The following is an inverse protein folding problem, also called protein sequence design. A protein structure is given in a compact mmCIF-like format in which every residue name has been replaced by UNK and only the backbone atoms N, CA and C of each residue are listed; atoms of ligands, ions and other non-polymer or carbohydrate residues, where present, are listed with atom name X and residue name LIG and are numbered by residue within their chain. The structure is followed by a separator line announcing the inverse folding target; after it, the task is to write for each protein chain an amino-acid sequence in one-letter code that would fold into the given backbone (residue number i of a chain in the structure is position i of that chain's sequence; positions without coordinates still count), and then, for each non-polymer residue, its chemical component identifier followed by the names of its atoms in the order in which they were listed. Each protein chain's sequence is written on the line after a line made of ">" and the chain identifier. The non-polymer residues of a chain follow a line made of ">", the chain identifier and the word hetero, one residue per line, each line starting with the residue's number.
data_IF_224182284401
#
_entry.id   IF_224182284401
#
_cell.length_a   1.000
_cell.length_b   1.000
_cell.length_c   1.000
_cell.angle_alpha   90.00
_cell.angle_beta   90.00
_cell.angle_gamma   90.00
#
_symmetry.space_group_name_H-M   'P 1'
#
loop_
_entity.id
_entity.type
_entity.pdbx_description
1 polymer ?
#
# COMPACT_ATOMS: atom_id res chain seq x y z
N UNK A 1 17.28 38.86 -29.58
CA UNK A 1 16.18 39.00 -28.94
C UNK A 1 16.05 39.09 -27.83
N UNK A 2 15.59 40.77 -27.44
CA UNK A 2 15.90 41.10 -25.73
C UNK A 2 15.58 40.49 -24.96
N UNK A 3 15.84 40.05 -23.91
CA UNK A 3 15.28 39.30 -22.66
C UNK A 3 13.93 40.13 -22.46
N UNK A 4 13.35 41.22 -22.65
CA UNK A 4 11.84 41.63 -22.57
C UNK A 4 11.02 41.34 -23.29
N UNK A 5 11.59 41.23 -24.44
CA UNK A 5 10.61 40.26 -25.55
C UNK A 5 10.34 38.55 -25.52
N UNK A 6 11.28 37.92 -24.96
CA UNK A 6 11.18 36.54 -24.43
C UNK A 6 10.01 36.70 -23.25
N UNK A 7 10.37 37.40 -22.17
CA UNK A 7 9.25 37.72 -21.33
C UNK A 7 7.86 37.75 -21.91
N UNK A 8 7.78 38.64 -22.30
CA UNK A 8 6.56 39.06 -22.77
C UNK A 8 5.80 38.25 -24.03
N UNK A 9 6.82 37.30 -24.46
CA UNK A 9 6.38 36.07 -25.38
C UNK A 9 6.17 34.59 -24.68
N UNK A 10 6.48 34.86 -23.47
CA UNK A 10 6.73 33.52 -22.43
C UNK A 10 4.75 34.06 -21.56
N UNK A 11 4.39 35.50 -21.22
CA UNK A 11 3.44 35.82 -20.38
C UNK A 11 2.27 35.32 -21.37
N UNK A 12 2.09 35.95 -22.57
CA UNK A 12 1.46 35.63 -23.99
C UNK A 12 0.67 34.43 -23.97
N UNK A 13 2.01 33.14 -23.94
CA UNK A 13 1.42 31.87 -23.95
C UNK A 13 1.12 31.22 -22.71
N UNK A 14 1.04 31.86 -21.64
CA UNK A 14 0.84 31.07 -20.15
C UNK A 14 -0.73 31.70 -20.15
N UNK A 15 -1.07 33.26 -20.62
CA UNK A 15 -2.34 33.88 -20.79
C UNK A 15 -3.86 33.11 -21.71
N UNK A 16 -2.54 32.37 -22.86
CA UNK A 16 -3.19 31.34 -23.91
C UNK A 16 -3.03 30.32 -23.51
N UNK A 17 -2.18 29.59 -22.29
CA UNK A 17 -3.18 28.14 -21.77
C UNK A 17 -3.64 28.35 -21.08
N UNK A 18 -3.89 29.29 -19.95
CA UNK A 18 -5.01 29.25 -19.09
C UNK A 18 -6.27 29.72 -19.32
N UNK A 19 -6.37 30.67 -20.58
CA UNK A 19 -7.93 30.42 -21.37
C UNK A 19 -8.24 29.08 -22.10
N UNK A 20 -7.35 28.76 -22.54
CA UNK A 20 -7.70 26.83 -22.71
C UNK A 20 -7.82 25.96 -21.37
N UNK A 21 -7.28 26.57 -20.71
CA UNK A 21 -7.63 25.35 -19.48
C UNK A 21 -8.31 26.00 -18.54
N UNK A 22 -8.82 26.89 -17.97
CA UNK A 22 -10.29 27.24 -17.12
C UNK A 22 -11.57 26.55 -17.70
N UNK A 23 -12.16 26.27 -18.96
CA UNK A 23 -13.28 25.87 -19.69
C UNK A 23 -13.00 24.13 -18.72
N UNK A 24 -11.77 23.44 -18.97
CA UNK A 24 -11.71 22.48 -18.93
C UNK A 24 -11.60 21.85 -17.58
N UNK A 25 -10.87 22.66 -16.10
CA UNK A 25 -11.05 22.92 -14.96
C UNK A 25 -12.31 22.69 -14.57
N UNK A 26 -13.34 23.99 -15.88
CA UNK A 26 -14.66 24.30 -14.50
C UNK A 26 -15.49 23.02 -14.75
N UNK A 27 -15.24 21.94 -16.41
CA UNK A 27 -16.06 20.45 -16.10
C UNK A 27 -15.26 19.32 -15.46
N UNK A 28 -13.81 19.45 -15.33
CA UNK A 28 -13.96 18.60 -13.90
C UNK A 28 -14.42 19.15 -12.60
N UNK A 29 -14.59 20.09 -12.33
CA UNK A 29 -14.82 20.48 -10.58
C UNK A 29 -16.42 19.93 -10.88
N UNK A 30 -17.30 20.11 -12.00
CA UNK A 30 -18.35 19.67 -12.15
C UNK A 30 -18.90 18.09 -12.27
N UNK A 31 -17.70 17.37 -12.53
CA UNK A 31 -17.51 15.63 -12.70
C UNK A 31 -17.12 15.79 -10.86
N UNK A 32 -16.48 16.26 -10.64
CA UNK A 32 -15.84 15.99 -9.12
C UNK A 32 -17.02 16.40 -7.92
N UNK A 33 -18.44 17.22 -8.05
CA UNK A 33 -19.45 17.45 -7.54
C UNK A 33 -20.25 16.34 -7.70
N UNK A 34 -20.65 15.88 -8.94
CA UNK A 34 -21.12 14.46 -9.12
C UNK A 34 -20.88 13.03 -8.63
N UNK A 35 -19.14 13.27 -8.81
CA UNK A 35 -18.73 12.11 -8.10
C UNK A 35 -18.96 12.05 -6.52
N UNK A 36 -18.79 12.87 -6.16
CA UNK A 36 -18.83 13.34 -4.34
C UNK A 36 -20.43 12.94 -4.21
N UNK A 37 -21.47 13.50 -4.79
CA UNK A 37 -22.98 13.00 -4.05
C UNK A 37 -22.95 11.49 -4.31
N UNK A 38 -22.19 11.02 -5.52
CA UNK A 38 -22.57 9.37 -5.85
C UNK A 38 -21.76 8.40 -4.75
N UNK A 39 -20.37 9.00 -4.55
CA UNK A 39 -19.86 8.65 -3.10
C UNK A 39 -20.41 8.43 -2.04
N UNK A 40 -21.15 9.44 -1.36
CA UNK A 40 -22.05 9.69 -0.35
C UNK A 40 -23.29 8.78 -0.80
N UNK A 41 -24.07 8.82 -1.88
CA UNK A 41 -24.96 7.79 -1.51
C UNK A 41 -24.55 6.06 -1.73
N UNK A 42 -23.69 5.94 -2.27
CA UNK A 42 -22.85 4.84 -1.97
C UNK A 42 -22.71 4.16 -0.46
N UNK A 43 -22.22 5.20 0.47
CA UNK A 43 -21.52 5.43 1.74
C UNK A 43 -23.14 5.22 2.61
N UNK A 44 -24.11 5.82 2.16
CA UNK A 44 -25.33 5.41 2.88
C UNK A 44 -25.81 4.37 2.81
N UNK A 45 -25.61 3.60 1.21
CA UNK A 45 -25.84 2.41 1.03
C UNK A 45 -25.54 0.97 1.77
N UNK A 46 -24.60 1.99 1.49
CA UNK A 46 -23.03 0.65 2.56
C UNK A 46 -23.42 0.58 4.49
N UNK A 47 -23.70 1.70 4.70
CA UNK A 47 -24.44 1.39 6.05
C UNK A 47 -25.82 0.79 6.51
N UNK A 48 -26.81 0.76 5.32
CA UNK A 48 -28.08 0.24 5.31
C UNK A 48 -27.48 -1.54 5.42
N UNK A 49 -26.58 -2.06 4.56
CA UNK A 49 -26.25 -2.99 4.20
C UNK A 49 -25.45 -3.34 5.77
N UNK A 50 -24.59 -2.98 6.54
CA UNK A 50 -24.20 -2.70 8.07
C UNK A 50 -25.21 -3.35 8.78
N UNK A 51 -26.10 -2.41 9.04
CA UNK A 51 -27.07 -2.93 9.84
C UNK A 51 -27.88 -4.00 9.80
N UNK A 52 -28.18 -4.38 8.22
CA UNK A 52 -28.32 -5.76 8.28
C UNK A 52 -28.19 -7.17 8.66
N UNK A 53 -26.11 -6.45 8.01
CA UNK A 53 -25.27 -7.66 8.19
C UNK A 53 -25.37 -7.61 9.88
N UNK A 54 -25.29 -6.69 10.76
CA UNK A 54 -25.71 -7.29 12.41
C UNK A 54 -27.00 -7.35 13.01
N UNK A 55 -27.90 -7.39 12.41
CA UNK A 55 -29.29 -7.77 12.56
C UNK A 55 -28.86 -9.71 12.66
N UNK A 56 -28.11 -10.42 11.78
CA UNK A 56 -27.43 -11.56 11.70
C UNK A 56 -26.73 -11.97 11.60
N UNK A 57 -25.41 -11.01 12.60
CA UNK A 57 -24.47 -12.06 13.35
C UNK A 57 -23.64 -11.98 11.90
N UNK A 58 -23.60 -11.14 10.66
CA UNK A 58 -22.74 -11.57 9.70
C UNK A 58 -21.59 -10.40 9.88
N UNK A 59 -20.49 -11.37 8.99
CA UNK A 59 -18.64 -10.84 9.33
C UNK A 59 -19.13 -9.29 8.06
N UNK A 60 -18.74 -7.99 8.37
CA UNK A 60 -18.51 -6.78 7.67
C UNK A 60 -17.49 -6.63 6.64
N UNK A 61 -16.30 -7.21 6.89
CA UNK A 61 -15.27 -7.81 5.76
C UNK A 61 -15.82 -8.80 5.07
N UNK A 62 -15.55 -8.69 3.72
CA UNK A 62 -16.32 -10.11 3.05
C UNK A 62 -14.86 -10.27 1.72
N UNK A 63 -13.81 -10.45 2.20
CA UNK A 63 -13.26 -10.56 0.48
C UNK A 63 -13.55 -11.08 -0.85
N UNK A 64 -14.34 -12.25 -0.76
CA UNK A 64 -15.07 -12.62 -2.31
C UNK A 64 -15.41 -11.59 -2.53
N UNK A 65 -16.88 -10.72 -1.68
CA UNK A 65 -17.95 -9.82 -2.33
C UNK A 65 -16.84 -8.94 -2.60
N UNK A 66 -16.09 -8.33 -2.41
CA UNK A 66 -15.06 -7.08 -2.44
C UNK A 66 -14.47 -7.73 -3.89
N UNK A 67 -13.63 -8.63 -3.90
CA UNK A 67 -13.11 -9.62 -5.55
C UNK A 67 -14.27 -9.23 -6.38
N UNK A 68 -15.46 -9.78 -6.53
CA UNK A 68 -16.33 -9.67 -7.53
C UNK A 68 -16.55 -8.12 -8.24
N UNK A 69 -16.78 -7.48 -7.21
CA UNK A 69 -16.85 -6.02 -7.24
C UNK A 69 -15.66 -5.54 -8.13
N UNK A 70 -14.25 -5.89 -7.54
CA UNK A 70 -12.73 -5.29 -8.03
C UNK A 70 -13.13 -5.83 -9.64
N UNK A 71 -13.58 -7.17 -10.01
CA UNK A 71 -13.63 -7.83 -11.07
C UNK A 71 -14.50 -7.30 -12.48
N UNK A 72 -15.76 -6.76 -11.55
CA UNK A 72 -17.09 -6.52 -12.29
C UNK A 72 -16.52 -5.08 -12.81
N UNK A 73 -16.02 -3.96 -11.93
CA UNK A 73 -15.81 -2.95 -12.71
C UNK A 73 -14.76 -3.19 -13.27
N UNK A 74 -13.37 -4.04 -13.40
CA UNK A 74 -12.68 -3.85 -14.81
C UNK A 74 -13.52 -4.27 -15.61
N UNK A 75 -14.83 -5.36 -16.14
CA UNK A 75 -15.46 -5.92 -16.90
C UNK A 75 -16.30 -4.41 -17.96
N UNK A 76 -16.50 -3.38 -16.80
CA UNK A 76 -17.50 -2.59 -17.28
C UNK A 76 -16.86 -1.29 -17.36
N UNK A 77 -15.44 -1.03 -16.95
CA UNK A 77 -14.51 0.11 -17.56
C UNK A 77 -14.23 0.61 -18.68
N UNK A 78 -15.12 1.86 -19.31
CA UNK A 78 -14.91 2.37 -20.73
C UNK A 78 -13.24 2.96 -21.38
N UNK A 79 -12.33 3.05 -19.78
CA UNK A 79 -11.12 3.89 -20.64
C UNK A 79 -11.74 4.92 -20.17
N UNK A 80 -10.22 6.28 -19.92
CA UNK A 80 -9.08 5.92 -20.24
C UNK A 80 -8.24 5.70 -19.38
N UNK A 81 -8.74 5.38 -18.11
CA UNK A 81 -8.23 4.74 -16.82
C UNK A 81 -8.14 3.46 -16.77
N UNK A 82 -6.40 2.91 -16.91
CA UNK A 82 -6.40 1.43 -16.60
C UNK A 82 -7.06 0.73 -15.30
N UNK A 83 -7.39 -0.59 -16.14
CA UNK A 83 -8.25 -1.75 -14.47
C UNK A 83 -7.60 -1.38 -13.29
N UNK A 84 -6.05 -1.58 -13.14
CA UNK A 84 -5.83 -1.66 -12.02
C UNK A 84 -5.61 -0.26 -11.12
N UNK A 85 -5.60 1.09 -11.74
CA UNK A 85 -5.86 2.13 -11.36
C UNK A 85 -7.31 2.19 -10.54
N UNK A 86 -7.63 1.81 -11.45
CA UNK A 86 -9.59 1.66 -11.20
C UNK A 86 -10.13 0.99 -10.00
N UNK A 87 -9.33 0.04 -9.87
CA UNK A 87 -9.59 -1.05 -8.81
C UNK A 87 -8.65 -0.44 -7.56
N UNK A 88 -8.02 -0.08 -7.60
CA UNK A 88 -7.27 0.74 -6.52
C UNK A 88 -8.27 1.79 -5.78
N UNK A 89 -8.55 2.62 -7.06
CA UNK A 89 -9.62 3.64 -6.11
C UNK A 89 -10.50 3.08 -5.85
N UNK A 90 -11.28 1.61 -6.54
CA UNK A 90 -12.28 1.06 -6.03
C UNK A 90 -12.07 0.24 -4.39
N UNK A 91 -10.92 -0.39 -4.08
CA UNK A 91 -10.45 -0.98 -2.95
C UNK A 91 -10.75 0.52 -1.98
N UNK A 92 -9.86 1.74 -2.12
CA UNK A 92 -10.34 2.55 -1.23
C UNK A 92 -11.92 3.24 -0.98
N UNK A 93 -12.31 3.02 -1.86
CA UNK A 93 -13.65 3.21 -1.84
C UNK A 93 -14.53 2.41 -0.88
N UNK A 94 -14.36 1.47 -1.07
CA UNK A 94 -14.79 0.18 -0.16
C UNK A 94 -14.19 0.05 1.20
N UNK A 95 -13.23 0.21 1.86
CA UNK A 95 -12.63 0.57 2.28
C UNK A 95 -12.71 1.79 3.50
N UNK A 96 -13.03 3.19 2.88
CA UNK A 96 -13.94 4.14 3.26
C UNK A 96 -15.09 3.93 3.89
N UNK A 97 -15.86 3.17 3.02
CA UNK A 97 -17.45 2.90 3.14
C UNK A 97 -17.48 1.53 4.16
N UNK A 98 -16.44 0.49 4.71
CA UNK A 98 -16.65 -0.52 5.61
C UNK A 98 -15.94 0.31 6.74
N UNK A 99 -15.56 1.26 6.97
CA UNK A 99 -14.73 2.04 8.24
C UNK A 99 -15.89 2.72 8.68
N UNK A 100 -17.00 3.27 7.80
CA UNK A 100 -18.15 3.97 8.59
C UNK A 100 -19.38 2.71 9.04
N UNK A 101 -19.29 1.89 8.41
CA UNK A 101 -20.03 0.03 8.70
C UNK A 101 -19.28 -0.27 10.70
N UNK A 102 -18.30 -0.71 10.39
CA UNK A 102 -17.60 -0.32 11.72
C UNK A 102 -15.92 -0.83 10.95
N UNK A 103 -15.43 0.18 12.42
CA UNK A 103 -14.12 0.16 12.27
C UNK A 103 -12.80 -0.94 12.67
N UNK A 104 -12.22 -1.37 11.26
CA UNK A 104 -11.38 -2.73 11.91
C UNK A 104 -9.61 -2.51 12.21
N UNK A 105 -9.63 -3.20 13.00
CA UNK A 105 -8.44 -2.69 13.70
C UNK A 105 -7.36 -4.27 12.90
N UNK A 106 -6.53 -4.39 12.65
CA UNK A 106 -5.92 -5.45 11.93
C UNK A 106 -4.22 -5.17 11.94
N UNK A 107 -3.62 -6.58 12.71
CA UNK A 107 -2.38 -6.33 13.29
C UNK A 107 -1.57 -7.54 11.87
N UNK A 108 -0.43 -6.63 12.01
CA UNK A 108 0.38 -7.22 11.17
C UNK A 108 1.64 -7.52 11.85
N UNK A 109 2.65 -7.95 11.12
CA UNK A 109 3.89 -8.29 11.39
C UNK A 109 4.55 -7.31 11.28
N UNK A 110 5.03 -6.42 12.24
CA UNK A 110 5.80 -5.10 12.13
C UNK A 110 7.30 -5.22 12.36
N UNK A 111 8.32 -4.20 12.17
CA UNK A 111 7.72 -2.33 12.23
C UNK A 111 7.11 -1.92 11.10
N UNK A 112 6.91 -0.73 11.35
CA UNK A 112 5.81 -0.15 10.43
C UNK A 112 7.10 0.54 9.14
N UNK A 113 6.22 0.00 7.76
CA UNK A 113 7.03 -0.12 6.62
C UNK A 113 8.09 -1.03 6.11
N UNK A 114 7.51 -2.62 6.68
CA UNK A 114 7.36 -3.89 5.97
C UNK A 114 6.73 -3.57 4.93
N UNK A 115 7.01 -5.33 4.13
CA UNK A 115 6.22 -5.91 2.95
C UNK A 115 4.52 -6.37 3.99
N UNK A 116 4.79 -6.58 5.01
CA UNK A 116 3.41 -6.67 5.98
C UNK A 116 2.35 -6.04 5.86
N UNK A 117 3.04 -4.96 6.43
CA UNK A 117 2.22 -3.71 6.34
C UNK A 117 1.37 -3.23 5.01
N UNK A 118 2.31 -2.86 3.76
CA UNK A 118 2.17 -2.74 2.51
C UNK A 118 0.99 -4.18 2.29
N UNK A 119 1.35 -5.61 2.39
CA UNK A 119 0.56 -5.95 2.12
C UNK A 119 -1.04 -6.22 3.25
N UNK A 120 -0.92 -5.64 3.98
CA UNK A 120 -2.08 -5.17 4.92
C UNK A 120 -2.99 -4.32 4.21
N UNK A 121 -2.16 -2.94 3.75
CA UNK A 121 -3.07 -2.21 3.01
C UNK A 121 -3.43 -2.08 1.61
N UNK A 122 -2.69 -3.22 0.79
CA UNK A 122 -3.15 -3.18 -0.24
C UNK A 122 -4.34 -4.62 -0.30
N UNK A 123 -4.54 -5.08 1.08
CA UNK A 123 -5.87 -6.29 0.69
C UNK A 123 -7.17 -5.29 1.78
N UNK A 124 -7.02 -4.54 2.71
CA UNK A 124 -7.86 -3.82 3.21
C UNK A 124 -8.16 -2.56 3.00
N UNK A 125 -7.51 -1.78 2.24
CA UNK A 125 -7.43 -0.51 1.99
C UNK A 125 -6.96 0.34 3.17
N UNK A 126 -6.89 1.75 3.05
CA UNK A 126 -6.00 2.90 4.16
C UNK A 126 -7.15 3.04 4.90
N UNK A 127 -8.40 2.92 5.30
CA UNK A 127 -9.41 3.07 5.88
C UNK A 127 -9.75 2.00 7.54
N UNK A 128 -8.45 1.68 7.78
CA UNK A 128 -8.54 0.77 8.70
C UNK A 128 -7.42 0.95 9.83
N UNK A 129 -7.50 0.44 11.04
CA UNK A 129 -6.81 1.14 12.44
C UNK A 129 -5.30 -0.63 11.88
N UNK A 130 -4.27 0.08 11.91
CA UNK A 130 -2.97 -0.75 11.86
C UNK A 130 -2.26 -1.12 13.55
N UNK A 131 -2.43 -1.95 13.33
CA UNK A 131 -1.77 -2.53 15.10
C UNK A 131 0.05 -3.55 14.71
N UNK A 132 0.76 -3.09 15.02
CA UNK A 132 2.37 -3.52 14.46
C UNK A 132 2.74 -4.25 15.90
N UNK A 133 2.96 -5.69 15.29
CA UNK A 133 3.44 -6.65 16.39
C UNK A 133 4.74 -6.81 16.23
N UNK A 134 5.54 -7.31 17.47
CA UNK A 134 6.67 -7.35 16.86
C UNK A 134 7.12 -9.12 16.90
N UNK A 135 6.43 -9.91 16.99
CA UNK A 135 6.35 -11.59 16.66
C UNK A 135 5.31 -11.83 15.68
N UNK A 136 5.01 -13.14 15.30
CA UNK A 136 4.39 -13.64 14.33
C UNK A 136 2.94 -14.36 15.56
N UNK A 137 3.68 -14.36 16.53
CA UNK A 137 3.00 -14.69 18.13
C UNK A 137 1.86 -13.52 18.81
N UNK A 138 3.06 -12.32 18.60
CA UNK A 138 1.42 -11.52 19.00
C UNK A 138 0.88 -11.12 17.85
N UNK A 139 1.14 -11.58 16.22
CA UNK A 139 -0.57 -10.81 15.85
C UNK A 139 -1.35 -12.05 16.33
N UNK A 140 -1.15 -13.35 15.97
CA UNK A 140 -2.11 -14.22 16.46
C UNK A 140 -2.36 -14.00 17.89
N UNK A 141 -2.30 -14.03 18.96
CA UNK A 141 -2.73 -13.55 20.24
C UNK A 141 -3.04 -12.11 20.23
N UNK A 142 -3.25 -11.41 19.65
CA UNK A 142 -4.02 -9.45 19.06
C UNK A 142 -5.08 -9.94 18.63
N UNK A 143 -5.50 -11.31 17.41
CA UNK A 143 -6.63 -11.68 17.20
C UNK A 143 -7.68 -12.35 17.98
N UNK A 144 -6.67 -13.67 18.23
CA UNK A 144 -7.55 -14.41 19.52
C UNK A 144 -7.73 -13.72 20.78
N UNK A 145 -7.33 -12.38 21.27
CA UNK A 145 -8.13 -11.71 22.32
C UNK A 145 -8.72 -10.57 21.73
N UNK A 146 -9.13 -10.60 20.46
CA UNK A 146 -10.56 -9.80 19.92
C UNK A 146 -9.60 -8.38 20.28
N UNK A 147 -8.34 -8.23 20.36
CA UNK A 147 -7.66 -6.28 19.77
C UNK A 147 -7.20 -6.09 18.74
N UNK A 148 -7.69 -6.90 17.92
CA UNK A 148 -7.28 -6.91 16.51
C UNK A 148 -8.88 -7.61 16.23
N UNK A 149 -9.59 -7.02 14.61
CA UNK A 149 -10.46 -8.11 13.90
C UNK A 149 -9.67 -9.22 13.00
N UNK A 150 -8.45 -8.61 12.74
CA UNK A 150 -8.34 -9.60 11.79
C UNK A 150 -6.27 -9.51 11.88
N UNK A 151 -5.71 -10.54 11.23
CA UNK A 151 -4.11 -10.66 11.25
C UNK A 151 -3.41 -11.07 10.17
N UNK A 152 -2.44 -10.22 9.65
CA UNK A 152 -1.57 -10.28 8.47
C UNK A 152 -0.55 -10.98 8.55
N UNK A 153 0.24 -12.44 8.39
CA UNK A 153 1.30 -12.51 8.65
C UNK A 153 1.83 -13.59 7.17
N UNK A 154 3.20 -13.26 6.90
CA UNK A 154 3.28 -14.04 5.80
C UNK A 154 4.04 -15.82 6.20
N UNK A 155 3.13 -16.24 5.37
CA UNK A 155 3.17 -18.05 5.11
C UNK A 155 4.00 -18.16 4.02
N UNK A 156 4.79 -17.54 3.13
CA UNK A 156 6.32 -18.09 2.37
C UNK A 156 6.42 -17.08 1.17
N UNK A 157 7.92 -17.22 1.11
CA UNK A 157 8.96 -16.11 0.47
C UNK A 157 9.17 -17.14 -0.42
N UNK A 158 9.76 -16.27 -1.79
CA UNK A 158 9.87 -17.05 -3.20
C UNK A 158 11.32 -17.78 -2.69
N UNK A 159 11.98 -16.84 -1.91
CA UNK A 159 13.86 -17.30 -1.80
C UNK A 159 14.12 -17.93 -0.64
N UNK A 160 13.40 -18.23 -0.03
CA UNK A 160 13.70 -18.72 1.54
C UNK A 160 12.01 -20.00 1.92
N UNK A 161 10.89 -20.07 1.07
CA UNK A 161 10.24 -21.10 1.00
C UNK A 161 8.84 -20.75 2.22
N UNK A 162 8.20 -21.71 3.09
CA UNK A 162 7.51 -21.52 3.56
C UNK A 162 8.22 -20.96 5.31
N UNK A 163 7.30 -20.24 5.57
CA UNK A 163 7.82 -19.98 7.13
C UNK A 163 7.22 -20.63 8.01
N UNK A 164 7.67 -21.56 8.53
CA UNK A 164 7.47 -22.48 9.64
C UNK A 164 6.82 -21.95 10.80
N UNK A 165 7.15 -20.98 11.30
CA UNK A 165 6.43 -20.15 12.69
C UNK A 165 5.06 -20.32 12.29
N UNK A 166 4.26 -19.59 11.09
CA UNK A 166 3.13 -19.23 10.64
C UNK A 166 2.32 -20.72 10.64
N UNK A 167 2.84 -21.62 9.63
CA UNK A 167 2.26 -22.74 9.81
C UNK A 167 1.85 -23.57 11.46
N UNK A 168 3.25 -23.46 11.97
CA UNK A 168 3.09 -24.38 13.49
C UNK A 168 1.96 -23.40 14.30
N UNK A 169 1.52 -21.99 13.86
CA UNK A 169 0.89 -21.61 14.53
C UNK A 169 -0.64 -21.50 14.01
N UNK A 170 -0.91 -21.64 12.62
CA UNK A 170 -1.88 -21.88 12.05
C UNK A 170 -2.53 -23.41 12.36
N UNK A 171 -1.46 -24.26 13.23
CA UNK A 171 -2.46 -25.44 13.58
C UNK A 171 -2.56 -25.67 14.95
N UNK A 172 -2.29 -24.52 15.93
CA UNK A 172 -2.72 -24.71 17.08
C UNK A 172 -3.33 -23.44 17.31
N UNK A 173 -4.19 -23.15 16.10
CA UNK A 173 -5.18 -22.21 16.67
C UNK A 173 -6.50 -22.37 16.13
N UNK A 174 -8.03 -21.78 16.93
CA UNK A 174 -8.98 -21.83 16.13
C UNK A 174 -9.81 -20.62 15.31
N UNK A 175 -8.28 -19.70 14.82
CA UNK A 175 -8.76 -18.45 13.47
C UNK A 175 -8.88 -19.35 12.53
N UNK A 176 -9.66 -18.39 11.66
CA UNK A 176 -9.97 -18.82 10.62
C UNK A 176 -9.37 -18.24 9.75
N UNK A 177 -8.65 -18.60 8.01
CA UNK A 177 -8.17 -17.96 6.99
C UNK A 177 -9.08 -17.21 6.18
N UNK A 178 -9.19 -16.15 6.51
CA UNK A 178 -10.21 -15.44 5.54
C UNK A 178 -9.92 -15.14 4.15
N UNK A 179 -8.51 -15.40 3.75
CA UNK A 179 -8.21 -14.46 2.42
C UNK A 179 -6.35 -14.58 2.34
N UNK A 180 -6.01 -14.37 1.08
CA UNK A 180 -4.66 -14.31 0.68
C UNK A 180 -4.00 -13.33 0.06
N UNK A 181 -2.87 -13.01 -0.09
CA UNK A 181 -2.81 -11.91 -0.83
C UNK A 181 -0.98 -12.10 -1.25
N UNK A 182 -0.47 -12.09 -2.50
CA UNK A 182 0.79 -12.33 -2.77
C UNK A 182 1.07 -10.60 -3.34
N UNK A 183 2.19 -9.99 -2.44
CA UNK A 183 2.81 -9.13 -3.54
C UNK A 183 3.85 -9.35 -3.94
N UNK A 184 4.62 -8.42 -5.23
CA UNK A 184 6.11 -8.38 -6.07
C UNK A 184 6.62 -8.01 -4.78
N UNK A 185 7.76 -8.60 -4.65
CA UNK A 185 8.68 -7.44 -3.74
C UNK A 185 10.12 -7.32 -4.53
N UNK A 186 10.25 -5.67 -4.68
CA UNK A 186 11.31 -5.43 -5.56
C UNK A 186 11.90 -4.46 -4.91
N UNK A 187 13.05 -4.56 -4.83
CA UNK A 187 14.40 -4.02 -3.53
C UNK A 187 14.53 -3.02 -4.70
N UNK A 188 14.71 -1.91 -4.14
CA UNK A 188 15.80 -0.65 -4.41
C UNK A 188 16.56 0.18 -3.87
N UNK A 189 17.68 0.40 -4.30
CA UNK A 189 18.88 0.55 -3.72
C UNK A 189 18.18 2.87 -3.29
N UNK A 190 18.42 3.21 -2.27
CA UNK A 190 18.12 4.33 -1.87
C UNK A 190 19.58 4.88 -1.14
N UNK A 191 19.48 5.96 -2.12
CA UNK A 191 20.58 7.49 -1.35
C UNK A 191 20.10 8.79 -1.36
N UNK A 192 20.39 9.41 -0.85
CA UNK A 192 20.64 10.90 -0.60
C UNK A 192 22.05 11.62 -1.70
N UNK A 193 22.79 10.42 -1.68
CA UNK A 193 23.84 11.10 -2.85
C UNK A 193 22.81 10.59 -4.60
N UNK A 194 23.33 11.51 -5.44
CA UNK A 194 22.92 10.98 -6.63
C UNK A 194 24.11 10.19 -7.39
N UNK A 195 24.94 10.17 -6.85
CA UNK A 195 26.44 10.03 -7.04
C UNK A 195 26.58 8.17 -6.51
N UNK A 196 25.99 7.41 -7.14
CA UNK A 196 26.68 5.84 -6.79
C UNK A 196 27.90 5.66 -6.08
N UNK A 197 28.93 6.45 -6.71
CA UNK A 197 30.69 6.00 -6.36
C UNK A 197 31.17 6.88 -5.28
N UNK A 198 29.97 7.57 -4.51
CA UNK A 198 30.34 8.15 -3.29
C UNK A 198 29.65 8.19 -2.03
N UNK A 199 28.92 6.85 -2.25
CA UNK A 199 28.36 5.42 -1.44
C UNK A 199 29.42 4.99 -0.68
N UNK A 200 29.63 4.10 0.29
CA UNK A 200 30.98 3.58 0.88
C UNK A 200 29.96 2.40 1.26
N UNK A 201 28.97 2.53 1.66
CA UNK A 201 28.27 1.07 2.22
C UNK A 201 26.51 0.77 2.07
N UNK A 202 26.10 -0.57 1.85
CA UNK A 202 24.44 -0.69 1.82
C UNK A 202 24.31 -1.16 2.62
N UNK A 203 23.01 -1.02 3.65
CA UNK A 203 22.40 -1.20 4.75
C UNK A 203 21.01 -2.22 3.86
N UNK A 204 20.65 -3.22 4.94
CA UNK A 204 19.30 -3.94 4.96
C UNK A 204 19.40 -4.96 5.97
N UNK A 205 18.01 -5.50 5.37
CA UNK A 205 17.95 -6.43 6.47
C UNK A 205 18.44 -7.43 5.62
N UNK A 206 19.10 -8.56 6.66
CA UNK A 206 20.31 -9.97 6.03
C UNK A 206 19.33 -10.61 5.06
N UNK A 207 18.04 -10.92 5.19
CA UNK A 207 17.52 -11.33 3.72
C UNK A 207 17.49 -10.61 2.70
N UNK A 208 17.39 -9.20 3.01
CA UNK A 208 17.12 -8.22 1.82
C UNK A 208 18.58 -8.39 0.72
N UNK A 209 19.96 -8.43 1.58
CA UNK A 209 21.61 -8.57 0.90
C UNK A 209 21.44 -9.64 0.65
N UNK A 210 21.07 -10.81 1.19
CA UNK A 210 20.99 -12.31 0.55
C UNK A 210 20.45 -12.23 -1.04
N UNK A 211 18.86 -11.62 -1.30
CA UNK A 211 18.68 -11.50 -2.24
C UNK A 211 19.07 -10.73 -3.70
N UNK A 212 19.53 -9.55 -2.85
CA UNK A 212 20.66 -8.29 -4.18
C UNK A 212 21.89 -9.04 -4.14
N UNK A 213 22.60 -10.07 -3.53
CA UNK A 213 23.87 -10.08 -3.86
C UNK A 213 24.34 -10.47 -4.65
N UNK A 214 23.46 -10.92 -5.93
CA UNK A 214 24.00 -11.44 -7.20
C UNK A 214 24.20 -9.82 -7.93
N UNK A 215 23.32 -8.97 -7.65
CA UNK A 215 23.31 -7.38 -8.39
C UNK A 215 24.31 -7.16 -7.92
N UNK A 216 24.61 -6.96 -6.42
CA UNK A 216 25.10 -5.91 -5.90
C UNK A 216 26.82 -6.46 -6.09
N UNK A 217 27.28 -7.67 -6.43
CA UNK A 217 28.01 -8.26 -7.23
C UNK A 217 28.81 -7.35 -8.44
N UNK A 218 27.74 -7.53 -9.19
CA UNK A 218 27.80 -6.97 -11.01
C UNK A 218 27.93 -5.64 -10.96
N UNK A 219 27.10 -4.70 -10.03
CA UNK A 219 27.11 -3.40 -10.27
C UNK A 219 27.44 -2.40 -9.33
N UNK A 220 27.57 -2.71 -8.27
CA UNK A 220 28.06 -1.99 -6.50
C UNK A 220 28.99 -2.99 -5.77
N UNK A 221 30.02 -3.83 -6.62
CA UNK A 221 31.01 -4.58 -5.95
C UNK A 221 31.82 -3.74 -4.70
N UNK A 222 32.12 -2.17 -5.05
CA UNK A 222 32.81 -2.15 -3.85
C UNK A 222 32.18 -1.24 -2.42
N UNK A 223 31.01 -1.38 -2.39
CA UNK A 223 29.86 -1.39 -1.12
C UNK A 223 29.98 -2.49 -0.38
N UNK A 224 30.62 -1.86 1.20
CA UNK A 224 30.41 -2.48 2.04
C UNK A 224 29.26 -2.73 2.33
N UNK A 225 28.83 -3.88 2.73
CA UNK A 225 27.88 -4.49 3.25
C UNK A 225 27.23 -5.43 4.88
N UNK A 226 26.16 -4.17 5.44
CA UNK A 226 25.94 -4.42 6.36
C UNK A 226 24.72 -4.43 6.82
N UNK A 227 24.34 -5.47 7.43
CA UNK A 227 22.78 -6.21 8.26
C UNK A 227 22.71 -5.41 9.07
N UNK A 228 21.17 -4.87 9.30
CA UNK A 228 20.35 -4.13 10.47
C UNK A 228 18.97 -4.71 10.35
N UNK A 229 18.52 -4.31 11.30
CA UNK A 229 17.50 -5.07 11.82
C UNK A 229 16.33 -4.86 10.82
N UNK A 230 15.98 -3.89 10.20
CA UNK A 230 14.82 -4.09 9.07
C UNK A 230 15.43 -2.91 7.84
N UNK A 231 14.74 -3.14 6.51
CA UNK A 231 14.81 -2.13 5.51
C UNK A 231 14.66 -0.84 5.79
N UNK A 232 13.41 -0.67 6.82
CA UNK A 232 12.61 0.54 7.16
C UNK A 232 14.21 0.76 8.03
N UNK A 233 14.89 0.71 8.70
CA UNK A 233 15.96 1.37 9.42
C UNK A 233 16.82 1.46 8.46
N UNK A 234 17.49 0.91 7.48
CA UNK A 234 18.53 1.22 6.89
C UNK A 234 18.07 2.33 6.24
N UNK A 235 16.61 2.12 5.35
CA UNK A 235 16.18 3.76 4.28
C UNK A 235 16.78 4.80 5.89
N UNK A 236 16.28 4.54 7.13
CA UNK A 236 15.96 5.68 7.86
C UNK A 236 17.81 6.36 8.19
N UNK A 237 17.95 5.21 8.46
CA UNK A 237 19.86 5.94 8.28
C UNK A 237 20.47 6.12 6.79
N UNK A 238 20.18 5.93 5.82
CA UNK A 238 20.60 6.37 4.33
C UNK A 238 19.99 7.77 4.00
N UNK A 239 18.83 8.00 4.68
CA UNK A 239 18.24 9.40 4.41
C UNK A 239 18.94 10.26 4.83
N UNK A 240 19.89 10.31 5.35
CA UNK A 240 21.04 11.34 6.69
C UNK A 240 22.04 11.37 6.44
N UNK A 241 22.86 10.33 5.61
CA UNK A 241 23.89 10.28 5.63
C UNK A 241 24.54 9.85 4.12
N UNK A 242 25.07 10.70 3.36
CA UNK A 242 25.18 10.50 1.61
C UNK A 242 26.26 8.90 1.40
N UNK A 243 27.25 8.69 2.48
CA UNK A 243 28.04 7.50 2.23
C UNK A 243 27.08 6.15 2.51
N UNK A 244 25.92 6.31 2.99
CA UNK A 244 25.23 5.08 2.63
C UNK A 244 23.89 5.09 2.14
N UNK A 245 23.96 3.60 1.71
CA UNK A 245 22.35 3.15 0.76
C UNK A 245 21.79 2.08 1.27
#
# INVERSE_FOLDING_TARGET
>A
MTKDNQEKQRQEELRQEELRLAPLRIKIDEVDRQLIELLSRRAGLALEVGHVKQEFGSAVFRPERERQILEKIAQINPGPLKNNGLQAIWLEIMSACRAIEEQLTVAYLGPAGTFSEDATLQFFGHSIELMDCHSLDDVFRSVQAGRATYGVVPIENSSEGAISRTLDLLLDTNLIISGEISIPIEHALLSVSTDLSQVKQVLAHAQALAQCQEWLNVHAPHLQRQAVSSNAQAAKLASVDPELA
#
